data_IF_429954511825
#
_entry.id   IF_429954511825
#
_cell.length_a   1.000
_cell.length_b   1.000
_cell.length_c   1.000
_cell.angle_alpha   90.00
_cell.angle_beta   90.00
_cell.angle_gamma   90.00
#
_symmetry.space_group_name_H-M   'P 1'
#
loop_
_entity.id
_entity.type
_entity.pdbx_description
1 polymer ?
#
# COMPACT_ATOMS: atom_id res chain seq x y z
N UNK A 1 -15.09 -5.32 -5.96
CA UNK A 1 -13.63 -5.62 -7.04
C UNK A 1 -13.85 -4.79 -8.24
N UNK A 2 -13.78 -3.61 -8.61
CA UNK A 2 -14.59 -2.52 -9.14
C UNK A 2 -13.32 -2.81 -10.51
N UNK A 3 -13.67 -2.77 -11.40
CA UNK A 3 -13.15 -2.92 -12.73
C UNK A 3 -12.13 -1.82 -13.51
N UNK A 4 -11.75 -1.24 -12.46
CA UNK A 4 -10.84 0.23 -12.87
C UNK A 4 -9.30 -0.22 -11.99
N UNK A 5 -8.91 -1.24 -11.44
CA UNK A 5 -7.96 -2.10 -11.21
C UNK A 5 -6.59 -2.70 -12.36
N UNK A 6 -7.34 -2.87 -13.26
CA UNK A 6 -6.84 -3.42 -14.61
C UNK A 6 -5.55 -2.66 -14.92
N UNK A 7 -4.32 -3.23 -14.80
CA UNK A 7 -3.16 -2.14 -14.84
C UNK A 7 -2.66 -1.77 -13.57
N UNK A 8 -3.07 -1.99 -12.91
CA UNK A 8 -2.56 -1.20 -11.43
C UNK A 8 -1.60 -2.62 -10.51
N UNK A 9 -0.11 -2.57 -10.35
CA UNK A 9 0.49 -3.35 -9.80
C UNK A 9 0.32 -3.23 -8.85
N UNK A 10 0.39 -4.25 -7.45
CA UNK A 10 -0.50 -4.20 -5.87
C UNK A 10 1.33 -5.00 -5.40
N UNK A 11 1.20 -4.02 -4.29
CA UNK A 11 2.71 -3.98 -2.87
C UNK A 11 1.56 -5.05 -2.43
N UNK A 12 1.50 -6.56 -2.11
CA UNK A 12 1.23 -7.84 -1.33
C UNK A 12 0.99 -7.29 0.03
N UNK A 13 2.34 -7.56 0.52
CA UNK A 13 2.97 -7.36 1.94
C UNK A 13 3.93 -6.44 2.37
N UNK A 14 4.50 -5.39 2.98
CA UNK A 14 5.09 -4.46 3.30
C UNK A 14 5.31 -4.75 4.74
N UNK A 15 6.37 -5.02 5.54
CA UNK A 15 7.04 -4.81 7.09
C UNK A 15 8.37 -4.21 7.11
N UNK A 16 8.79 -3.82 8.48
CA UNK A 16 9.56 -3.50 9.01
C UNK A 16 9.94 -3.83 10.19
N UNK A 17 10.66 -4.49 10.39
CA UNK A 17 11.24 -5.22 12.11
C UNK A 17 10.70 -3.73 13.28
N UNK A 18 10.02 -3.90 14.21
CA UNK A 18 9.88 -3.28 14.89
C UNK A 18 11.76 -2.07 15.51
N UNK A 19 12.47 -3.06 15.59
CA UNK A 19 14.40 -2.71 15.95
C UNK A 19 14.80 -1.58 14.65
N UNK A 20 14.00 -1.68 13.72
CA UNK A 20 14.38 -1.29 12.40
C UNK A 20 13.64 0.17 12.33
N UNK A 21 12.50 0.37 12.13
CA UNK A 21 11.42 1.40 12.00
C UNK A 21 11.96 2.93 12.05
N UNK A 22 11.44 3.78 11.57
CA UNK A 22 12.21 4.96 11.76
C UNK A 22 13.13 5.30 10.81
N UNK A 23 13.60 4.26 10.40
CA UNK A 23 14.97 4.78 9.93
C UNK A 23 14.86 4.34 8.41
N UNK A 24 13.72 5.04 7.24
CA UNK A 24 13.48 4.76 5.98
C UNK A 24 13.66 3.64 5.24
N UNK A 25 13.92 2.51 5.90
CA UNK A 25 13.65 1.46 5.39
C UNK A 25 12.61 1.33 4.62
N UNK A 26 11.01 1.41 5.13
CA UNK A 26 9.72 1.48 4.40
C UNK A 26 9.92 1.85 3.09
N UNK A 27 10.47 2.92 3.40
CA UNK A 27 10.70 3.80 2.02
C UNK A 27 11.61 3.41 0.43
N UNK A 28 12.86 3.23 1.24
CA UNK A 28 13.35 2.59 0.09
C UNK A 28 12.71 0.77 -0.67
N UNK A 29 12.21 0.50 0.19
CA UNK A 29 11.77 -0.85 0.05
C UNK A 29 10.15 -0.85 -0.91
N UNK A 30 9.71 0.31 -0.72
CA UNK A 30 8.07 0.77 -1.42
C UNK A 30 9.13 1.57 -2.98
N UNK A 31 9.59 2.67 -3.18
CA UNK A 31 10.78 2.83 -4.02
C UNK A 31 11.29 2.03 -4.99
N UNK A 32 11.98 1.03 -4.61
CA UNK A 32 11.98 0.06 -5.40
C UNK A 32 11.39 -1.56 -5.82
N UNK A 33 9.96 -1.30 -5.05
CA UNK A 33 9.02 -1.91 -5.82
C UNK A 33 8.29 -1.08 -6.92
N UNK A 34 8.17 0.29 -6.79
CA UNK A 34 7.76 1.26 -7.95
C UNK A 34 9.06 0.98 -9.23
N UNK A 35 10.35 1.07 -8.75
CA UNK A 35 11.15 0.79 -10.01
C UNK A 35 11.05 -0.45 -10.80
N UNK A 36 10.90 -1.12 -10.12
CA UNK A 36 10.55 -3.00 -10.64
C UNK A 36 8.77 -2.81 -11.36
N UNK A 37 7.68 -2.05 -10.79
CA UNK A 37 6.58 -1.85 -11.65
C UNK A 37 6.59 -1.64 -12.81
N UNK A 38 7.38 0.12 -12.80
CA UNK A 38 7.72 0.45 -14.07
C UNK A 38 8.58 -0.10 -15.05
N UNK A 39 9.69 -0.78 -14.72
CA UNK A 39 10.17 -1.49 -15.59
C UNK A 39 9.72 -3.08 -16.18
N UNK A 40 8.29 -3.20 -15.34
CA UNK A 40 7.53 -3.82 -16.40
C UNK A 40 6.42 -3.52 -17.19
N UNK A 41 6.48 -2.38 -16.87
CA UNK A 41 5.27 -1.55 -17.77
C UNK A 41 4.05 -1.10 -17.28
N UNK A 42 4.31 -1.07 -15.61
CA UNK A 42 2.76 -0.77 -14.84
C UNK A 42 3.60 0.91 -14.90
N UNK A 43 2.25 1.52 -14.77
CA UNK A 43 2.19 3.04 -14.81
C UNK A 43 1.42 3.43 -13.45
N UNK A 44 0.86 2.57 -12.63
CA UNK A 44 0.17 2.37 -11.58
C UNK A 44 0.72 1.99 -10.60
N UNK A 45 0.62 1.48 -9.22
CA UNK A 45 0.76 0.88 -8.33
C UNK A 45 -0.04 1.56 -6.85
N UNK A 46 -0.72 0.23 -6.31
CA UNK A 46 -1.47 0.53 -4.92
C UNK A 46 -0.75 -0.13 -4.31
N UNK A 47 -1.40 -0.34 -2.85
CA UNK A 47 -1.62 -0.98 -1.92
C UNK A 47 -3.04 -1.10 -1.23
N UNK A 48 -3.55 -2.16 -0.75
CA UNK A 48 -4.89 -2.24 0.33
C UNK A 48 -4.13 -2.03 1.94
N UNK A 49 -4.79 -1.45 2.38
CA UNK A 49 -4.60 -1.55 4.38
C UNK A 49 -5.40 -1.50 4.55
N UNK A 50 -5.83 -2.00 5.48
CA UNK A 50 -7.03 -1.74 6.63
C UNK A 50 -6.61 -0.30 7.41
N UNK A 51 -7.77 0.58 6.98
CA UNK A 51 -7.85 1.79 7.94
C UNK A 51 -7.94 2.01 9.17
N UNK A 52 -8.02 1.04 9.84
CA UNK A 52 -7.56 0.75 11.32
C UNK A 52 -5.72 0.37 11.77
N UNK A 53 -5.52 0.40 10.91
CA UNK A 53 -3.66 0.60 11.36
C UNK A 53 -3.06 1.65 11.53
N UNK A 54 -3.27 1.97 12.66
CA UNK A 54 -2.67 3.30 13.29
C UNK A 54 -1.48 2.84 13.09
N UNK A 55 -0.48 2.51 12.52
CA UNK A 55 1.16 1.94 12.52
C UNK A 55 1.72 3.33 12.11
N UNK A 56 1.20 4.30 11.64
CA UNK A 56 1.83 5.40 10.89
C UNK A 56 2.19 4.76 9.21
N UNK A 57 1.78 4.11 8.92
CA UNK A 57 1.58 3.36 7.72
C UNK A 57 1.69 4.27 6.50
N UNK A 58 0.37 5.17 6.50
CA UNK A 58 -0.02 5.96 5.83
C UNK A 58 0.48 7.42 6.05
N UNK A 59 1.21 7.97 6.75
CA UNK A 59 2.38 9.21 6.54
C UNK A 59 3.45 8.64 5.71
N UNK A 60 3.68 6.89 5.83
CA UNK A 60 4.83 6.54 4.86
C UNK A 60 4.59 5.97 2.86
N UNK A 61 3.48 6.26 3.37
CA UNK A 61 2.64 6.29 1.92
C UNK A 61 2.96 7.18 1.30
N UNK A 62 1.83 8.38 1.76
CA UNK A 62 2.42 9.74 1.45
C UNK A 62 4.07 9.93 1.13
N UNK A 63 4.53 10.06 1.94
CA UNK A 63 5.95 10.42 1.73
C UNK A 63 6.55 9.85 0.66
N UNK A 64 6.14 8.53 -0.02
CA UNK A 64 6.55 7.84 -1.32
C UNK A 64 5.92 8.49 -2.48
N UNK A 65 4.88 9.45 -2.56
CA UNK A 65 4.08 10.08 -3.56
C UNK A 65 2.98 9.36 -3.56
N UNK A 66 2.30 8.41 -2.41
CA UNK A 66 1.01 7.83 -2.78
C UNK A 66 -0.12 8.74 -2.10
N UNK A 67 -1.42 8.41 -2.67
CA UNK A 67 -2.21 9.24 -2.01
C UNK A 67 -3.85 8.12 -2.11
N UNK A 68 -4.58 8.33 -1.03
CA UNK A 68 -5.80 7.82 -0.88
C UNK A 68 -6.33 7.67 -2.20
N UNK A 69 -6.77 7.03 -3.33
CA UNK A 69 -7.88 6.55 -4.08
C UNK A 69 -8.93 6.37 -3.85
N UNK A 70 -9.40 5.07 -2.58
CA UNK A 70 -10.39 4.49 -2.70
C UNK A 70 -10.16 4.26 -1.05
N UNK A 71 -11.57 4.60 -0.37
CA UNK A 71 -11.96 4.06 1.17
C UNK A 71 -12.85 3.17 0.67
N UNK A 72 -12.89 2.15 1.72
CA UNK A 72 -13.90 0.62 1.75
C UNK A 72 -14.21 0.55 3.14
N UNK A 73 -15.35 0.71 3.50
CA UNK A 73 -15.87 0.12 4.57
C UNK A 73 -16.25 -0.91 5.01
N UNK A 74 -15.92 -1.78 5.36
CA UNK A 74 -16.39 -3.65 5.36
C UNK A 74 -17.76 -3.45 6.40
N UNK A 75 -18.13 -3.71 6.24
CA UNK A 75 -19.30 -4.55 6.89
C UNK A 75 -20.00 -6.26 7.02
N UNK A 76 -19.26 -6.78 8.20
CA UNK A 76 -19.56 -8.09 8.59
C UNK A 76 -21.18 -8.27 8.84
N UNK A 77 -22.25 -9.01 8.74
CA UNK A 77 -23.54 -9.39 9.34
C UNK A 77 -23.55 -10.66 9.66
N UNK A 78 -23.06 -11.30 10.92
CA UNK A 78 -23.56 -12.29 11.11
C UNK A 78 -24.75 -13.64 11.22
N UNK A 79 -24.94 -13.92 10.25
CA UNK A 79 -26.37 -14.55 10.35
C UNK A 79 -26.28 -15.91 10.97
N UNK A 80 -27.42 -16.04 12.06
CA UNK A 80 -27.78 -17.07 12.83
C UNK A 80 -28.99 -17.92 12.46
#
# INVERSE_FOLDING_TARGET
MGTDDQGVARVGMLGVRPAWRKRGIGEALLRLAFIEFRRRGYDRVGLGVDSTNETGATALYERVGMKVTRQFDVYEKRLR
#
